data_IF_167770905982
#
_entry.id   IF_167770905982
#
_cell.length_a   1.000
_cell.length_b   1.000
_cell.length_c   1.000
_cell.angle_alpha   90.00
_cell.angle_beta   90.00
_cell.angle_gamma   90.00
#
_symmetry.space_group_name_H-M   'P 1'
#
loop_
_entity.id
_entity.type
_entity.pdbx_description
1 polymer ?
#
# COMPACT_ATOMS: atom_id res chain seq x y z
N UNK A 1 10.09 19.74 18.30
CA UNK A 1 8.93 19.25 18.45
C UNK A 1 8.98 18.09 17.35
N UNK A 2 8.58 17.14 17.91
CA UNK A 2 8.98 15.75 16.83
C UNK A 2 7.90 16.56 16.04
N UNK A 3 7.39 16.65 14.53
CA UNK A 3 6.25 15.94 13.76
C UNK A 3 5.87 15.00 13.65
N UNK A 4 4.66 14.63 14.25
CA UNK A 4 4.12 13.40 14.20
C UNK A 4 3.81 13.53 12.51
N UNK A 5 5.10 12.68 11.69
CA UNK A 5 4.23 12.59 10.20
C UNK A 5 3.19 12.24 10.16
N UNK A 6 1.95 12.81 9.41
CA UNK A 6 0.87 12.13 9.38
C UNK A 6 0.91 11.21 7.89
N UNK A 7 0.24 10.06 7.51
CA UNK A 7 0.04 9.74 6.55
C UNK A 7 -0.27 10.35 5.33
N UNK A 8 0.19 10.07 4.23
CA UNK A 8 -0.18 11.32 3.24
C UNK A 8 -1.46 10.92 2.81
N UNK A 9 -2.34 12.19 2.63
CA UNK A 9 -3.75 11.78 1.70
C UNK A 9 -3.60 10.94 0.73
N UNK A 10 -4.55 10.26 0.43
CA UNK A 10 -5.22 9.49 -0.50
C UNK A 10 -4.82 10.02 -1.72
N UNK A 11 -5.43 10.95 -1.94
CA UNK A 11 -4.79 12.25 -3.46
C UNK A 11 -3.26 12.53 -3.55
N UNK A 12 -2.83 12.87 -2.39
CA UNK A 12 -1.70 12.93 -2.59
C UNK A 12 -1.18 11.81 -3.04
N UNK A 13 -0.58 10.85 -2.63
CA UNK A 13 -0.02 9.36 -3.09
C UNK A 13 -0.86 9.25 -4.83
N UNK A 14 -2.16 9.44 -4.92
CA UNK A 14 -2.12 9.42 -6.03
C UNK A 14 -2.13 10.81 -7.12
N UNK A 15 -1.73 11.71 -6.42
CA UNK A 15 -1.09 12.25 -7.45
C UNK A 15 0.50 12.40 -7.50
N UNK A 16 1.24 11.79 -6.49
CA UNK A 16 2.48 11.19 -7.08
C UNK A 16 2.43 10.02 -7.78
N UNK A 17 1.96 8.65 -7.89
CA UNK A 17 1.77 8.19 -8.67
C UNK A 17 1.67 8.61 -10.25
N UNK A 18 0.52 9.77 -10.12
CA UNK A 18 0.37 10.20 -11.82
C UNK A 18 1.53 10.89 -11.90
N UNK A 19 2.44 11.43 -11.32
CA UNK A 19 3.98 12.55 -11.78
C UNK A 19 4.43 11.21 -12.55
N UNK A 20 4.41 10.10 -11.55
CA UNK A 20 5.66 8.94 -11.94
C UNK A 20 4.82 8.11 -13.40
N UNK A 21 3.53 8.31 -13.61
CA UNK A 21 3.14 8.02 -15.32
C UNK A 21 2.41 7.13 -14.97
N UNK A 22 2.78 6.52 -13.87
CA UNK A 22 1.23 5.30 -12.88
C UNK A 22 0.01 5.53 -12.29
N UNK A 23 -0.44 4.94 -12.46
CA UNK A 23 -2.18 4.58 -11.85
C UNK A 23 -2.09 3.17 -11.12
N UNK A 24 -3.09 3.35 -9.72
CA UNK A 24 -3.65 1.87 -8.94
C UNK A 24 -3.85 1.11 -9.79
N UNK A 25 -4.80 1.41 -10.79
CA UNK A 25 -5.18 0.40 -11.70
C UNK A 25 -3.75 -0.64 -12.18
N UNK A 26 -3.28 0.12 -13.07
CA UNK A 26 -1.74 -0.06 -13.92
C UNK A 26 -0.73 -1.12 -12.94
N UNK A 27 -0.62 -0.11 -11.77
CA UNK A 27 0.35 -0.99 -10.53
C UNK A 27 -0.70 -2.35 -10.01
N UNK A 28 -1.73 -2.15 -10.34
CA UNK A 28 -2.81 -3.59 -9.76
C UNK A 28 -2.67 -4.50 -10.79
N UNK A 29 -2.81 -4.08 -11.73
CA UNK A 29 -2.63 -5.39 -13.34
C UNK A 29 -1.00 -5.87 -13.30
N UNK A 30 0.25 -4.76 -13.15
CA UNK A 30 1.50 -5.28 -13.44
C UNK A 30 1.80 -6.00 -11.65
N UNK A 31 1.06 -6.13 -10.94
CA UNK A 31 1.35 -7.44 -9.58
C UNK A 31 -0.11 -8.04 -9.59
N UNK A 32 -0.45 -8.35 -10.84
CA UNK A 32 -1.53 -9.74 -11.10
C UNK A 32 -2.78 -9.89 -10.04
N UNK A 33 -3.17 -8.21 -9.78
CA UNK A 33 -4.07 -7.99 -9.23
C UNK A 33 -5.29 -7.77 -9.48
N UNK A 34 -6.54 -7.58 -9.23
CA UNK A 34 -7.80 -7.15 -9.48
C UNK A 34 -7.97 -5.26 -9.27
N UNK A 35 -8.23 -4.56 -10.40
CA UNK A 35 -7.49 -3.02 -10.34
C UNK A 35 -8.16 -2.35 -9.53
N UNK A 36 -8.73 -2.95 -8.81
CA UNK A 36 -9.63 -2.10 -7.74
C UNK A 36 -8.67 -2.74 -5.81
N UNK A 37 -8.36 -4.00 -6.06
CA UNK A 37 -7.51 -4.35 -5.40
C UNK A 37 -6.33 -3.00 -4.13
N UNK A 38 -5.34 -2.64 -5.09
CA UNK A 38 -4.32 -2.03 -4.64
C UNK A 38 -5.04 -1.01 -3.94
N UNK A 39 -6.23 -0.10 -4.83
CA UNK A 39 -7.25 1.01 -4.11
C UNK A 39 -7.17 0.66 -2.32
N UNK A 40 -7.83 -0.30 -1.83
CA UNK A 40 -7.32 -0.96 -0.73
C UNK A 40 -6.59 -0.20 0.66
N UNK A 41 -4.98 -0.63 -0.28
CA UNK A 41 -3.75 -0.32 0.66
C UNK A 41 -4.03 1.35 0.84
N UNK A 42 -4.95 2.12 0.65
CA UNK A 42 -5.23 3.57 1.00
C UNK A 42 -5.93 3.74 2.49
N UNK A 43 -6.88 3.00 2.44
CA UNK A 43 -7.81 3.09 3.33
C UNK A 43 -7.61 1.67 4.67
N UNK A 44 -6.79 0.75 4.15
CA UNK A 44 -6.61 -0.66 5.14
C UNK A 44 -4.83 -0.53 5.29
N UNK A 45 -4.51 -0.99 6.69
CA UNK A 45 -3.04 -1.10 6.49
C UNK A 45 -2.65 -2.83 5.81
N UNK A 46 -2.28 -2.49 4.56
CA UNK A 46 -1.99 -3.79 3.40
C UNK A 46 -0.33 -4.18 3.47
N UNK A 47 0.53 -4.53 3.96
CA UNK A 47 1.77 -4.32 3.92
C UNK A 47 2.18 -4.18 2.40
N UNK A 48 1.83 -5.73 1.59
CA UNK A 48 2.05 -5.80 0.25
C UNK A 48 1.74 -4.97 -0.88
N UNK A 49 0.94 -4.38 -0.66
CA UNK A 49 -0.20 -2.98 -1.47
C UNK A 49 0.60 -1.25 -1.12
N UNK A 50 1.16 -1.08 0.08
CA UNK A 50 2.17 0.02 0.23
C UNK A 50 3.20 0.09 0.17
N UNK A 51 4.08 -1.30 0.08
CA UNK A 51 4.49 -1.47 -1.08
C UNK A 51 4.89 -1.44 -2.26
N UNK A 52 4.17 -2.14 -2.56
CA UNK A 52 3.56 -1.79 -4.38
C UNK A 52 3.65 -0.17 -4.73
N UNK A 53 2.61 0.39 -4.22
CA UNK A 53 2.91 1.62 -4.52
C UNK A 53 3.97 2.34 -3.92
N UNK A 54 4.93 2.17 -2.94
CA UNK A 54 5.70 2.90 -2.59
C UNK A 54 6.94 2.51 -3.62
N UNK A 55 7.31 1.24 -3.42
CA UNK A 55 8.36 0.90 -4.67
C UNK A 55 7.47 1.84 -6.34
N UNK A 56 6.69 1.85 -6.61
CA UNK A 56 6.40 2.61 -7.75
C UNK A 56 6.75 4.34 -7.83
N UNK A 57 6.42 4.60 -6.60
CA UNK A 57 6.85 6.02 -5.97
C UNK A 57 8.23 6.76 -5.56
N UNK A 58 9.49 5.66 -5.76
CA UNK A 58 10.51 5.23 -5.44
C UNK A 58 10.65 6.00 -4.10
N UNK A 59 9.54 5.54 -3.18
CA UNK A 59 10.03 6.13 -1.70
C UNK A 59 9.78 5.08 -0.79
N UNK A 60 9.92 5.19 0.45
CA UNK A 60 10.00 4.16 1.40
C UNK A 60 8.60 4.04 1.79
N UNK A 61 7.63 2.91 2.18
CA UNK A 61 6.39 3.09 2.87
C UNK A 61 6.30 3.90 3.85
N UNK A 62 7.45 4.16 4.53
CA UNK A 62 7.26 4.54 6.25
C UNK A 62 7.12 6.10 5.87
N UNK A 63 7.38 6.50 4.61
CA UNK A 63 7.39 8.03 3.88
C UNK A 63 6.00 8.40 4.26
N UNK A 64 5.48 7.26 3.44
CA UNK A 64 3.99 7.36 2.96
C UNK A 64 3.00 7.39 4.13
N UNK A 65 3.32 6.22 4.72
CA UNK A 65 2.14 5.78 6.26
C UNK A 65 3.22 6.02 7.14
N UNK A 66 4.12 7.33 8.12
CA UNK A 66 4.65 6.88 8.95
C UNK A 66 3.86 6.22 10.13
N UNK A 67 2.58 6.80 10.40
CA UNK A 67 1.95 6.76 11.83
C UNK A 67 1.96 4.85 11.50
N UNK A 68 2.29 4.12 10.71
CA UNK A 68 1.98 2.34 10.34
C UNK A 68 3.51 1.35 10.57
N UNK A 69 4.37 2.56 10.06
CA UNK A 69 5.73 1.90 10.04
C UNK A 69 6.48 2.63 10.87
N UNK A 70 5.98 3.53 11.81
CA UNK A 70 6.97 3.92 13.15
C UNK A 70 5.62 3.40 14.48
N UNK A 71 6.93 2.80 15.34
CA UNK A 71 6.01 3.08 16.54
C UNK A 71 5.92 3.76 17.32
N UNK A 72 5.21 4.23 18.02
CA UNK A 72 4.20 5.88 18.78
C UNK A 72 4.88 6.14 20.18
N UNK A 73 5.63 5.30 20.50
CA UNK A 73 6.65 5.17 22.07
C UNK A 73 8.21 5.14 21.59
N UNK A 74 8.65 4.39 20.80
CA UNK A 74 10.20 3.80 20.57
C UNK A 74 10.54 4.69 19.20
N UNK A 75 9.56 5.12 18.77
CA UNK A 75 9.74 5.61 17.05
C UNK A 75 11.01 4.29 16.38
N UNK A 76 10.61 3.29 16.52
CA UNK A 76 11.61 2.79 15.92
C UNK A 76 10.60 2.11 14.31
N UNK A 77 11.46 1.81 13.30
CA UNK A 77 10.94 1.59 12.39
C UNK A 77 10.51 -0.08 12.15
N UNK A 78 9.34 0.02 12.33
CA UNK A 78 8.64 -1.60 12.54
C UNK A 78 8.59 -2.26 10.72
N UNK A 79 9.50 -3.30 11.02
CA UNK A 79 9.69 -4.18 9.85
C UNK A 79 8.19 -4.64 9.51
N UNK A 80 7.38 -3.75 8.72
CA UNK A 80 5.83 -4.76 8.22
C UNK A 80 6.08 -5.49 7.00
N UNK A 81 7.60 -6.06 6.50
CA UNK A 81 7.47 -6.89 5.53
C UNK A 81 7.36 -8.04 5.80
N UNK A 82 7.86 -8.83 6.71
CA UNK A 82 7.78 -9.66 7.18
C UNK A 82 6.23 -10.02 7.73
N UNK A 83 5.39 -9.46 7.49
CA UNK A 83 3.22 -9.47 7.61
C UNK A 83 2.76 -10.11 6.15
N UNK A 84 4.12 -9.36 4.94
CA UNK A 84 3.38 -9.94 3.57
C UNK A 84 3.51 -11.13 3.69
N UNK A 85 1.94 -11.58 3.27
CA UNK A 85 1.78 -13.49 3.63
C UNK A 85 2.51 -13.74 2.14
N UNK A 86 3.20 -14.73 2.01
CA UNK A 86 3.24 -15.66 0.82
C UNK A 86 1.88 -16.06 0.00
N UNK A 87 2.17 -16.29 -0.64
CA UNK A 87 1.74 -15.83 -2.35
C UNK A 87 0.80 -17.32 -2.35
N UNK A 88 0.59 -18.14 -1.93
CA UNK A 88 -0.46 -19.23 -1.64
C UNK A 88 -1.54 -18.88 -0.88
N UNK A 89 -1.89 -18.09 -0.44
CA UNK A 89 -2.86 -17.57 -0.24
C UNK A 89 -4.10 -17.23 -0.50
N UNK A 90 -3.81 -16.23 -1.78
CA UNK A 90 -4.61 -15.54 -2.55
C UNK A 90 -5.68 -15.97 -3.88
N UNK A 91 -5.17 -16.99 -4.70
CA UNK A 91 -5.87 -17.72 -4.90
C UNK A 91 -6.99 -18.39 -5.08
N UNK A 92 -7.44 -18.49 -3.71
CA UNK A 92 -8.94 -19.01 -3.13
C UNK A 92 -9.72 -17.88 -3.20
N UNK A 93 -9.17 -16.83 -3.60
CA UNK A 93 -10.66 -15.47 -3.36
C UNK A 93 -10.83 -15.46 -4.83
N UNK A 94 -10.68 -16.20 -6.22
CA UNK A 94 -11.39 -15.99 -6.89
C UNK A 94 -12.49 -16.97 -7.82
N UNK A 95 -13.41 -17.46 -6.44
CA UNK A 95 -14.97 -18.05 -6.55
C UNK A 95 -15.58 -17.52 -5.64
N UNK A 96 -15.91 -16.26 -6.18
CA UNK A 96 -17.11 -15.87 -5.65
C UNK A 96 -17.97 -15.09 -6.83
N UNK A 97 -18.83 -15.92 -7.68
CA UNK A 97 -19.92 -15.13 -8.50
C UNK A 97 -20.73 -14.19 -7.93
N UNK A 98 -20.73 -12.78 -7.43
CA UNK A 98 -21.89 -12.25 -6.97
C UNK A 98 -21.94 -10.77 -7.71
N UNK A 99 -22.37 -10.38 -9.19
CA UNK A 99 -24.12 -11.04 -9.02
C UNK A 99 -24.59 -9.33 -9.20
N UNK A 100 -25.23 -9.22 -10.37
CA UNK A 100 -26.17 -8.71 -11.26
C UNK A 100 -25.38 -7.03 -10.78
#
# INVERSE_FOLDING_TARGET
MQKRSEDWHPADVIAALRRRGTTLAALSRQAGLSSSTLANALSRPWPKGEWLIAEAIEVHPAEIWPSRYYDPQTHLLLDRKKRIRSPAGDEKRKQDPASA
#
